data_IF_764791567361
#
_entry.id   IF_764791567361
#
_cell.length_a   1.000
_cell.length_b   1.000
_cell.length_c   1.000
_cell.angle_alpha   90.00
_cell.angle_beta   90.00
_cell.angle_gamma   90.00
#
_symmetry.space_group_name_H-M   'P 1'
#
loop_
_entity.id
_entity.type
_entity.pdbx_description
1 polymer ?
#
# COMPACT_ATOMS: atom_id res chain seq x y z
N UNK A 1 8.91 -22.99 13.35
CA UNK A 1 7.97 -22.70 12.80
C UNK A 1 7.64 -21.57 13.35
N UNK A 2 7.68 -21.72 14.87
CA UNK A 2 6.86 -20.23 15.37
C UNK A 2 8.10 -19.14 15.21
N UNK A 3 8.89 -19.27 14.60
CA UNK A 3 10.31 -18.18 14.36
C UNK A 3 10.20 -17.34 13.89
N UNK A 4 8.31 -17.44 12.87
CA UNK A 4 8.08 -16.76 11.99
C UNK A 4 6.79 -15.67 12.53
N UNK A 5 6.39 -16.17 13.40
CA UNK A 5 4.97 -15.35 14.55
C UNK A 5 5.74 -13.72 14.75
N UNK A 6 7.21 -13.34 15.18
CA UNK A 6 7.42 -12.36 15.91
C UNK A 6 7.39 -11.11 14.62
N UNK A 7 8.20 -11.74 13.57
CA UNK A 7 8.02 -10.84 12.38
C UNK A 7 6.49 -10.51 11.44
N UNK A 8 5.63 -11.46 11.81
CA UNK A 8 4.50 -11.19 11.51
C UNK A 8 3.72 -10.24 12.58
N UNK A 9 4.29 -9.87 13.69
CA UNK A 9 3.93 -9.66 14.60
C UNK A 9 4.49 -7.77 14.82
N UNK A 10 5.08 -7.86 14.44
CA UNK A 10 5.94 -6.34 13.89
C UNK A 10 5.27 -6.03 12.47
N UNK A 11 4.70 -6.41 11.43
CA UNK A 11 4.41 -6.35 10.89
C UNK A 11 2.57 -5.75 11.06
N UNK A 12 1.94 -6.29 11.57
CA UNK A 12 0.87 -5.73 12.29
C UNK A 12 1.04 -4.40 12.96
N UNK A 13 2.07 -4.22 14.03
CA UNK A 13 2.03 -3.18 14.84
C UNK A 13 2.67 -1.45 13.59
N UNK A 14 3.04 -2.69 12.42
CA UNK A 14 3.37 -1.14 12.06
C UNK A 14 2.27 -0.11 11.67
N UNK A 15 0.96 -1.25 11.47
CA UNK A 15 0.23 -0.26 10.58
C UNK A 15 -0.95 -0.12 11.39
N UNK A 16 -0.90 -0.46 13.06
CA UNK A 16 -1.87 -0.06 13.78
C UNK A 16 -2.24 1.48 13.98
N UNK A 17 -0.83 2.11 13.50
CA UNK A 17 -1.28 3.76 14.06
C UNK A 17 -2.21 4.22 12.51
N UNK A 18 -2.20 3.46 12.11
CA UNK A 18 -3.09 4.44 10.38
C UNK A 18 -4.85 3.52 10.69
N UNK A 19 -5.50 4.76 11.18
CA UNK A 19 -6.87 4.51 11.54
C UNK A 19 -8.04 5.25 10.75
N UNK A 20 -7.45 6.19 10.05
CA UNK A 20 -8.10 7.02 9.43
C UNK A 20 -7.93 7.60 8.25
N UNK A 21 -8.54 7.01 7.40
CA UNK A 21 -8.29 7.53 5.79
C UNK A 21 -9.32 8.75 5.30
N UNK A 22 -8.77 9.25 4.48
CA UNK A 22 -9.67 9.71 3.24
C UNK A 22 -10.36 9.34 2.54
N UNK A 23 -11.70 9.46 2.22
CA UNK A 23 -12.38 8.49 1.61
C UNK A 23 -12.81 7.13 1.83
N UNK A 24 -12.42 7.22 3.13
CA UNK A 24 -13.24 6.20 3.71
C UNK A 24 -13.68 5.99 4.85
N UNK A 25 -12.86 6.85 6.27
CA UNK A 25 -12.83 7.27 7.04
C UNK A 25 -12.74 6.26 8.22
N UNK A 26 -13.06 5.73 9.24
CA UNK A 26 -11.98 5.24 10.28
C UNK A 26 -12.06 3.14 9.42
N UNK A 27 -10.81 3.07 9.84
CA UNK A 27 -10.37 1.61 9.25
C UNK A 27 -9.69 0.76 10.19
N UNK A 28 -9.97 -0.05 10.26
CA UNK A 28 -9.08 -0.93 11.06
C UNK A 28 -8.22 -1.78 10.00
N UNK A 29 -6.69 -1.85 9.83
CA UNK A 29 -6.21 -2.84 8.85
C UNK A 29 -5.94 -4.07 9.65
N UNK A 30 -6.17 -4.60 10.96
CA UNK A 30 -5.94 -5.53 11.32
C UNK A 30 -6.71 -6.62 10.92
N UNK A 31 -8.10 -5.81 10.40
CA UNK A 31 -9.47 -7.11 9.86
C UNK A 31 -9.26 -7.57 8.73
N UNK A 32 -9.71 -8.89 8.09
CA UNK A 32 -9.73 -9.33 7.27
C UNK A 32 -8.42 -8.76 5.90
N UNK A 33 -8.56 -9.11 4.53
CA UNK A 33 -7.24 -8.78 3.75
C UNK A 33 -7.35 -7.89 3.50
N UNK A 34 -6.52 -6.84 3.52
CA UNK A 34 -6.24 -5.68 3.02
C UNK A 34 -4.65 -5.33 2.30
N UNK A 35 -4.60 -4.85 1.06
CA UNK A 35 -3.24 -4.32 0.30
C UNK A 35 -2.94 -2.25 0.87
N UNK A 36 -1.66 -2.93 1.71
CA UNK A 36 -1.36 -1.21 2.06
C UNK A 36 -0.03 -0.94 1.03
N UNK A 37 -0.46 0.09 0.03
CA UNK A 37 0.55 0.58 -0.57
C UNK A 37 1.45 2.09 -0.13
N UNK A 38 2.71 1.86 -0.29
CA UNK A 38 3.30 3.34 0.76
C UNK A 38 4.06 3.64 -0.58
N UNK A 39 3.54 5.12 -1.12
CA UNK A 39 4.34 5.88 -2.22
C UNK A 39 4.54 7.08 -1.66
N UNK A 40 5.76 7.27 -2.27
CA UNK A 40 6.21 9.01 -2.64
C UNK A 40 5.55 9.69 -3.47
N UNK A 41 4.72 10.98 -3.35
CA UNK A 41 3.51 11.27 -4.92
C UNK A 41 4.68 12.07 -5.77
N UNK A 42 5.72 12.16 -5.41
CA UNK A 42 6.79 12.79 -6.88
C UNK A 42 7.72 11.68 -7.11
N UNK A 43 7.41 10.59 -6.70
CA UNK A 43 8.34 9.41 -7.54
C UNK A 43 7.53 9.09 -8.92
N UNK A 44 8.53 8.65 -10.09
CA UNK A 44 7.60 8.12 -11.05
C UNK A 44 7.36 6.93 -10.73
N UNK A 45 8.09 6.20 -10.38
CA UNK A 45 7.81 4.83 -10.10
C UNK A 45 6.43 4.35 -9.38
N UNK A 46 6.45 5.03 -8.38
CA UNK A 46 5.30 5.31 -7.35
C UNK A 46 3.73 5.30 -8.50
N UNK A 47 3.87 6.33 -9.24
CA UNK A 47 3.01 7.13 -9.65
C UNK A 47 2.76 5.82 -10.95
N UNK A 48 3.44 5.16 -11.12
CA UNK A 48 3.40 3.72 -12.24
C UNK A 48 2.45 2.58 -11.46
N UNK A 49 3.45 2.58 -10.36
CA UNK A 49 2.73 1.48 -9.24
C UNK A 49 0.97 1.71 -9.21
N UNK A 50 0.42 2.99 -8.98
CA UNK A 50 -0.42 3.13 -8.45
C UNK A 50 -1.22 3.29 -10.12
N UNK A 51 -0.97 3.20 -10.90
CA UNK A 51 -1.99 3.35 -12.28
C UNK A 51 -1.52 1.77 -12.48
N UNK A 52 -0.73 1.09 -12.30
CA UNK A 52 -1.21 -0.41 -12.45
C UNK A 52 -2.42 -1.22 -11.11
N UNK A 53 -2.18 -0.21 -10.53
CA UNK A 53 -2.71 -0.94 -9.56
C UNK A 53 -4.44 -0.68 -9.63
N UNK A 54 -4.85 0.50 -10.26
CA UNK A 54 -6.01 1.11 -10.84
C UNK A 54 -6.36 0.22 -12.21
N UNK A 55 -5.58 -0.12 -12.80
CA UNK A 55 -6.00 -1.17 -14.01
C UNK A 55 -6.16 -2.55 -13.55
N UNK A 56 -5.40 -3.10 -12.48
CA UNK A 56 -5.69 -4.25 -12.00
C UNK A 56 -7.20 -4.55 -11.49
N UNK A 57 -7.69 -3.31 -10.59
CA UNK A 57 -8.72 -3.49 -9.94
C UNK A 57 -10.08 -3.77 -10.69
N UNK A 58 -9.53 -3.48 -12.25
CA UNK A 58 -10.70 -3.31 -12.79
C UNK A 58 -10.53 -4.84 -13.81
N UNK A 59 -9.38 -5.55 -13.53
CA UNK A 59 -9.21 -6.94 -14.56
C UNK A 59 -10.04 -8.17 -13.78
N UNK A 60 -9.77 -7.47 -12.49
CA UNK A 60 -9.60 -8.67 -10.81
C UNK A 60 -9.98 -8.30 -10.13
N UNK A 61 -10.21 -9.39 -9.24
CA UNK A 61 -10.84 -9.29 -7.50
C UNK A 61 -9.38 -8.78 -6.83
N UNK A 62 -9.06 -7.83 -6.39
CA UNK A 62 -8.08 -7.62 -5.21
C UNK A 62 -8.17 -7.29 -3.73
N UNK A 63 -8.21 -7.72 -2.72
CA UNK A 63 -8.59 -7.09 -1.36
C UNK A 63 -8.14 -5.64 -1.57
N UNK A 64 -9.36 -5.15 -0.17
CA UNK A 64 -8.96 -3.54 -0.49
C UNK A 64 -7.68 -2.62 -0.47
N UNK A 65 -7.49 -1.57 -0.72
CA UNK A 65 -6.02 -1.11 -0.61
C UNK A 65 -6.10 0.52 0.06
N UNK A 66 -5.75 0.59 0.68
CA UNK A 66 -5.16 1.90 1.76
C UNK A 66 -3.79 2.09 0.93
N UNK A 67 -3.80 3.60 1.11
CA UNK A 67 -2.14 4.50 0.74
C UNK A 67 -2.01 4.84 1.77
N UNK A 68 -0.63 5.09 1.90
CA UNK A 68 0.19 5.92 2.88
C UNK A 68 0.97 6.98 2.25
N UNK A 69 0.55 7.99 1.56
CA UNK A 69 1.45 9.39 1.08
C UNK A 69 2.72 9.80 1.83
N UNK A 70 3.42 10.04 1.20
CA UNK A 70 4.80 10.82 1.56
C UNK A 70 5.15 12.02 0.26
N UNK A 71 4.86 12.37 1.10
CA UNK A 71 5.15 14.00 0.25
C UNK A 71 6.35 14.55 0.43
N UNK A 72 7.50 14.79 -0.72
CA UNK A 72 8.81 15.32 -0.92
C UNK A 72 8.79 16.49 -1.03
N UNK A 73 8.23 16.48 -2.11
CA UNK A 73 8.11 18.38 -2.91
C UNK A 73 6.28 18.29 -3.37
N UNK A 74 6.82 18.99 -4.27
CA UNK A 74 5.55 19.95 -4.67
C UNK A 74 3.78 18.84 -5.05
N UNK A 75 3.92 17.97 -5.60
CA UNK A 75 2.84 17.26 -6.40
C UNK A 75 1.99 16.91 -5.23
N UNK A 76 1.16 17.33 -5.39
CA UNK A 76 -0.25 17.01 -4.60
C UNK A 76 -1.29 15.74 -4.59
N UNK A 77 -1.77 15.51 -3.32
CA UNK A 77 -2.90 14.07 -3.63
C UNK A 77 -3.81 13.65 -5.08
N UNK A 78 -4.31 15.13 -5.31
CA UNK A 78 -4.78 15.76 -6.08
C UNK A 78 -4.17 15.24 -7.88
N UNK A 79 -3.31 16.17 -7.61
CA UNK A 79 -2.47 15.38 -9.47
C UNK A 79 -1.89 14.56 -9.42
N UNK A 80 -1.11 13.87 -8.13
CA UNK A 80 -0.86 12.13 -8.42
C UNK A 80 -2.49 11.24 -8.77
N UNK A 81 -3.42 11.80 -7.92
CA UNK A 81 -4.46 10.94 -8.75
C UNK A 81 -4.90 11.06 -10.24
N UNK A 82 -5.14 12.04 -10.55
CA UNK A 82 -5.30 12.66 -12.01
C UNK A 82 -4.14 11.55 -13.09
N UNK A 83 -2.92 11.81 -12.71
CA UNK A 83 -1.86 11.35 -13.18
C UNK A 83 -2.19 9.64 -13.10
N UNK A 84 -2.50 9.35 -12.16
CA UNK A 84 -2.37 7.87 -12.32
C UNK A 84 -3.91 7.64 -12.09
N UNK A 85 -4.62 8.14 -12.29
CA UNK A 85 -6.64 7.46 -13.06
C UNK A 85 -6.83 6.93 -12.03
N UNK A 86 -6.83 6.93 -10.04
CA UNK A 86 -6.98 6.58 -9.03
C UNK A 86 -7.43 7.19 -8.39
N UNK A 87 -8.29 6.83 -7.20
CA UNK A 87 -8.86 7.56 -5.98
C UNK A 87 -8.47 6.61 -4.84
N UNK A 88 -7.59 5.99 -4.42
CA UNK A 88 -7.86 5.18 -3.28
C UNK A 88 -7.96 6.14 -1.55
N UNK A 89 -8.76 4.96 -0.96
CA UNK A 89 -8.24 5.70 0.22
C UNK A 89 -7.04 5.77 0.53
N UNK A 90 -6.62 7.06 1.56
CA UNK A 90 -5.24 7.38 1.69
C UNK A 90 -5.05 8.18 3.24
N UNK A 91 -3.71 8.20 3.46
CA UNK A 91 -3.48 9.18 4.53
C UNK A 91 -2.07 9.55 5.02
N UNK A 92 -1.54 10.61 5.32
CA UNK A 92 -0.16 11.03 4.88
C UNK A 92 0.69 10.82 6.17
N UNK A 93 1.92 10.00 5.74
CA UNK A 93 2.63 9.87 6.78
C UNK A 93 4.21 10.56 6.67
N UNK A 94 4.64 10.70 7.62
CA UNK A 94 6.09 11.58 8.09
C UNK A 94 7.67 10.95 7.38
N UNK A 95 8.64 11.30 7.15
CA UNK A 95 9.67 11.24 6.73
C UNK A 95 10.03 9.99 7.33
N UNK A 96 10.08 9.96 8.61
CA UNK A 96 10.83 8.83 9.60
C UNK A 96 9.45 7.34 9.37
N UNK A 97 8.22 7.86 9.11
CA UNK A 97 7.67 6.89 9.23
C UNK A 97 7.74 6.12 7.33
N UNK A 98 8.23 6.71 6.57
CA UNK A 98 8.55 6.45 5.05
C UNK A 98 9.03 5.48 4.90
N UNK A 99 10.14 6.47 5.91
CA UNK A 99 11.86 5.82 5.21
C UNK A 99 11.76 4.12 6.35
N UNK A 100 10.81 4.07 7.05
CA UNK A 100 11.13 2.75 7.75
C UNK A 100 9.84 1.73 6.90
N UNK A 101 9.06 2.37 6.19
CA UNK A 101 8.10 1.55 5.91
C UNK A 101 8.45 0.83 4.43
N UNK A 102 9.35 1.65 3.67
CA UNK A 102 9.88 1.46 2.12
C UNK A 102 11.28 0.17 2.40
N UNK A 103 11.97 0.83 3.06
CA UNK A 103 13.02 -0.25 2.83
C UNK A 103 14.02 0.12 2.34
N UNK A 104 14.32 -0.44 0.98
CA UNK A 104 15.71 0.31 0.10
C UNK A 104 14.53 1.74 -0.55
N UNK A 105 13.63 1.57 -1.23
CA UNK A 105 13.07 2.68 -2.15
C UNK A 105 11.64 2.29 -2.21
N UNK A 106 10.86 3.15 -2.94
CA UNK A 106 9.56 3.05 -3.50
C UNK A 106 9.29 3.38 -4.76
N UNK A 107 8.26 2.12 -5.10
CA UNK A 107 7.17 1.71 -4.26
C UNK A 107 6.86 0.70 -3.36
N UNK A 108 6.02 0.29 -2.11
CA UNK A 108 6.12 -1.19 -2.09
C UNK A 108 4.65 -0.96 -1.29
N UNK A 109 4.57 -2.46 -1.74
CA UNK A 109 3.25 -2.31 -1.38
C UNK A 109 3.16 -4.36 -0.05
N UNK A 110 2.41 -3.56 0.78
CA UNK A 110 2.19 -4.93 1.42
C UNK A 110 1.05 -5.55 1.87
N UNK A 111 0.90 -6.59 1.57
CA UNK A 111 -0.43 -7.64 1.63
C UNK A 111 -0.26 -8.04 3.17
N UNK A 112 -1.94 -7.82 4.14
CA UNK A 112 -1.67 -8.01 5.19
C UNK A 112 -3.36 -9.12 5.19
N UNK A 113 -2.98 -9.74 6.05
CA UNK A 113 -4.21 -11.02 6.35
C UNK A 113 -4.47 -11.30 7.99
N UNK A 114 -5.84 -10.24 8.26
CA UNK A 114 -5.87 -10.30 9.80
C UNK A 114 -4.30 -9.67 10.46
N UNK A 115 -3.82 -8.42 10.08
CA UNK A 115 -3.29 -7.53 10.53
C UNK A 115 -1.41 -8.48 10.60
N UNK A 116 -1.28 -9.65 10.40
CA UNK A 116 -0.42 -10.41 9.51
C UNK A 116 0.46 -9.84 7.71
N UNK A 117 1.33 -9.70 8.17
CA UNK A 117 2.07 -9.36 7.12
C UNK A 117 2.19 -11.09 6.21
N UNK A 118 1.30 -10.72 4.76
CA UNK A 118 1.63 -12.43 4.17
C UNK A 118 3.01 -12.08 2.99
N UNK A 119 2.97 -10.82 2.58
CA UNK A 119 3.55 -10.60 1.31
C UNK A 119 4.16 -9.36 1.40
N UNK A 120 5.37 -9.19 0.52
CA UNK A 120 5.62 -7.46 0.25
C UNK A 120 6.20 -7.60 -1.31
N UNK A 121 5.90 -6.56 -1.47
CA UNK A 121 6.17 -6.28 -3.32
C UNK A 121 6.91 -4.89 -3.52
N UNK A 122 8.26 -4.69 -4.23
CA UNK A 122 8.93 -3.35 -4.56
C UNK A 122 9.24 -3.09 -5.82
N UNK A 123 8.61 -4.01 -6.37
CA UNK A 123 8.86 -3.87 -8.19
C UNK A 123 7.86 -5.06 -8.58
N UNK A 124 8.04 -4.55 -10.47
CA UNK A 124 7.04 -5.62 -11.13
C UNK A 124 5.74 -5.95 -10.12
N UNK A 125 5.00 -4.50 -9.48
CA UNK A 125 4.12 -5.07 -8.68
C UNK A 125 2.78 -5.49 -9.35
N UNK A 126 2.25 -4.63 -10.56
CA UNK A 126 1.37 -5.32 -11.35
C UNK A 126 1.48 -6.49 -11.97
N UNK A 127 2.31 -7.39 -12.23
CA UNK A 127 2.58 -8.37 -12.99
C UNK A 127 2.30 -9.56 -11.22
N UNK A 128 3.28 -9.01 -10.49
CA UNK A 128 3.30 -10.06 -8.92
C UNK A 128 1.76 -10.04 -8.43
N UNK A 129 1.48 -8.87 -8.68
CA UNK A 129 -0.38 -8.70 -7.47
C UNK A 129 -1.39 -9.60 -8.81
N UNK A 130 -0.96 -9.10 -10.38
CA UNK A 130 -1.86 -9.99 -10.94
C UNK A 130 -1.87 -11.72 -10.91
N UNK A 131 -0.68 -12.32 -10.88
CA UNK A 131 -0.37 -13.40 -10.49
C UNK A 131 -0.93 -14.18 -9.13
N UNK A 132 -0.55 -13.36 -8.14
CA UNK A 132 -0.84 -14.10 -6.34
C UNK A 132 -2.13 -14.08 -6.45
N UNK A 133 -3.10 -12.85 -6.59
CA UNK A 133 -4.63 -12.75 -6.77
C UNK A 133 -5.30 -13.56 -7.99
N UNK A 134 -4.46 -14.29 -8.94
CA UNK A 134 -5.22 -14.41 -10.15
C UNK A 134 -6.22 -15.68 -9.94
N UNK A 135 -6.40 -16.37 -8.68
CA UNK A 135 -7.33 -17.06 -8.35
C UNK A 135 -8.48 -17.18 -7.65
N UNK A 136 -8.77 -15.46 -7.20
CA UNK A 136 -9.94 -15.13 -6.70
C UNK A 136 -11.40 -15.09 -7.27
#
# INVERSE_FOLDING_TARGET
>A
MWLFLPLQGKDAQKFNAFTSFVGEGRVDLSKGEVLVAVFNLDCEHCQEAATALGQLIDEQQLPPIYVLYFQEGSTSVSEFETITETNFPHTFIDTDTFFNLIGASPPRVYYLKHGEGQQTWDHDIKEALRRHFSNR
#
